data_IF_071306633242
#
_entry.id   IF_071306633242
#
_cell.length_a   1.000
_cell.length_b   1.000
_cell.length_c   1.000
_cell.angle_alpha   90.00
_cell.angle_beta   90.00
_cell.angle_gamma   90.00
#
_symmetry.space_group_name_H-M   'P 1'
#
loop_
_entity.id
_entity.type
_entity.pdbx_description
1 polymer ?
#
# COMPACT_ATOMS: atom_id res chain seq x y z
N UNK A 1 -13.77 -4.45 6.22
CA UNK A 1 -13.61 -3.98 6.76
C UNK A 1 -12.78 -4.28 6.72
N UNK A 2 -12.38 -3.88 6.97
CA UNK A 2 -11.63 -3.56 6.52
C UNK A 2 -10.99 -3.40 7.43
N UNK A 3 -11.14 -3.35 8.26
CA UNK A 3 -10.19 -3.09 8.89
C UNK A 3 -9.24 -3.75 8.95
N UNK A 4 -8.32 -3.37 7.75
CA UNK A 4 -6.94 -3.36 8.34
C UNK A 4 -6.83 -2.60 9.11
N UNK A 5 -6.18 -3.39 9.73
CA UNK A 5 -5.28 -2.49 11.04
C UNK A 5 -3.58 -1.59 10.25
N UNK A 6 -4.00 -0.93 9.20
CA UNK A 6 -3.00 -0.39 8.77
C UNK A 6 -1.99 0.34 9.83
N UNK A 7 -0.67 0.40 10.09
CA UNK A 7 0.14 0.89 10.88
C UNK A 7 -0.07 2.46 10.64
N UNK A 8 0.07 3.70 11.93
CA UNK A 8 0.15 4.68 11.14
C UNK A 8 1.18 5.24 10.45
N UNK A 9 2.54 4.88 10.75
CA UNK A 9 3.16 5.46 9.73
C UNK A 9 3.08 5.01 8.49
N UNK A 10 3.08 3.83 8.21
CA UNK A 10 2.26 3.28 6.64
C UNK A 10 0.76 4.37 6.16
N UNK A 11 0.34 4.55 6.47
CA UNK A 11 -0.62 5.45 6.78
C UNK A 11 -0.12 6.74 5.82
N UNK A 12 0.83 7.20 6.69
CA UNK A 12 1.60 8.88 6.28
C UNK A 12 2.45 8.69 5.17
N UNK A 13 2.45 7.95 4.64
CA UNK A 13 3.23 7.38 3.70
C UNK A 13 2.60 7.62 2.08
N UNK A 14 2.65 8.37 0.70
CA UNK A 14 2.37 8.58 -0.09
C UNK A 14 2.58 7.05 -0.64
N UNK A 15 1.43 6.61 -1.96
CA UNK A 15 1.59 5.92 -2.69
C UNK A 15 3.46 5.53 -3.38
N UNK A 16 4.03 6.39 -3.97
CA UNK A 16 5.66 6.31 -4.08
C UNK A 16 6.06 6.13 -2.85
N UNK A 17 6.17 5.96 -1.91
CA UNK A 17 7.05 5.87 -0.78
C UNK A 17 6.68 4.80 -0.35
N UNK A 18 5.42 3.97 -0.22
CA UNK A 18 5.07 2.69 -0.04
C UNK A 18 5.48 1.71 -0.75
N UNK A 19 5.45 1.81 -2.27
CA UNK A 19 6.07 1.47 -3.17
C UNK A 19 7.47 1.21 -3.04
N UNK A 20 8.25 2.05 -3.04
CA UNK A 20 9.83 2.29 -2.57
C UNK A 20 9.74 1.34 -1.37
N UNK A 21 9.38 1.10 -0.42
CA UNK A 21 9.21 0.35 0.93
C UNK A 21 9.32 -0.90 0.05
N UNK A 22 7.96 -1.13 -0.17
CA UNK A 22 8.05 -2.68 -0.70
C UNK A 22 8.94 -3.42 -1.37
N UNK A 23 9.48 -2.40 -2.53
CA UNK A 23 10.86 -3.04 -3.18
C UNK A 23 12.00 -2.89 -2.44
N UNK A 24 12.09 -2.39 -1.29
CA UNK A 24 12.96 -2.76 -0.26
C UNK A 24 13.06 -4.31 0.38
N UNK A 25 12.00 -4.61 0.51
CA UNK A 25 11.87 -5.21 1.66
C UNK A 25 11.65 -6.58 0.20
N UNK A 26 11.15 -6.80 -1.01
CA UNK A 26 11.71 -7.62 -2.05
C UNK A 26 12.83 -7.75 -2.13
N UNK A 27 14.02 -6.92 -2.32
CA UNK A 27 14.86 -7.08 -2.13
C UNK A 27 15.78 -7.92 -0.91
N UNK A 28 15.45 -7.29 0.65
CA UNK A 28 15.91 -7.74 1.46
C UNK A 28 15.49 -9.23 1.21
N UNK A 29 14.41 -9.94 1.06
CA UNK A 29 13.99 -11.48 1.08
C UNK A 29 14.65 -12.06 0.05
N UNK A 30 15.43 -11.34 -0.66
CA UNK A 30 15.59 -11.98 -1.66
C UNK A 30 17.33 -12.39 -1.80
N UNK A 31 17.93 -11.46 -0.60
CA UNK A 31 18.92 -11.78 -0.09
C UNK A 31 19.47 -12.86 0.92
N UNK A 32 18.31 -13.33 1.09
CA UNK A 32 18.43 -15.06 1.96
C UNK A 32 19.23 -14.66 3.29
N UNK A 33 19.62 -13.49 4.04
CA UNK A 33 20.14 -13.49 5.21
C UNK A 33 19.06 -13.40 6.04
N UNK A 34 17.94 -13.21 5.85
CA UNK A 34 16.42 -13.33 6.39
C UNK A 34 16.20 -13.95 7.57
N UNK A 35 16.14 -14.59 8.70
CA UNK A 35 15.18 -15.83 9.14
C UNK A 35 13.95 -15.83 8.96
N UNK A 36 13.22 -16.41 9.32
CA UNK A 36 12.28 -17.34 9.10
C UNK A 36 11.42 -16.02 10.06
N UNK A 37 11.65 -15.69 10.72
CA UNK A 37 10.77 -14.83 11.98
C UNK A 37 10.79 -13.42 10.81
N UNK A 38 12.19 -12.77 10.76
CA UNK A 38 11.69 -11.48 9.83
C UNK A 38 11.23 -11.61 8.73
N UNK A 39 11.02 -12.86 7.84
CA UNK A 39 10.29 -12.99 6.88
C UNK A 39 9.70 -12.84 6.69
N UNK A 40 8.69 -13.37 8.34
CA UNK A 40 7.10 -13.05 8.36
C UNK A 40 6.84 -11.49 8.78
N UNK A 41 7.92 -11.02 9.23
CA UNK A 41 7.24 -9.76 9.68
C UNK A 41 6.92 -8.71 8.59
N UNK A 42 8.78 -9.01 7.22
CA UNK A 42 8.53 -8.41 6.37
C UNK A 42 7.42 -8.93 5.15
N UNK A 43 7.21 -9.46 4.91
CA UNK A 43 5.64 -10.16 4.69
C UNK A 43 4.68 -9.46 5.07
N UNK A 44 4.13 -9.43 6.23
CA UNK A 44 3.42 -8.70 7.27
C UNK A 44 3.03 -7.35 6.40
N UNK A 45 4.45 -6.64 6.73
CA UNK A 45 4.64 -5.29 6.32
C UNK A 45 4.05 -4.92 5.02
N UNK A 46 4.51 -5.47 4.19
CA UNK A 46 4.06 -5.60 2.62
C UNK A 46 2.90 -5.53 2.57
N UNK A 47 1.98 -6.56 3.38
CA UNK A 47 0.71 -6.68 3.23
C UNK A 47 0.02 -5.12 3.71
N UNK A 48 0.34 -4.60 4.35
CA UNK A 48 0.22 -3.28 5.36
C UNK A 48 0.03 -2.54 4.51
N UNK A 49 1.68 -2.37 3.22
CA UNK A 49 1.81 -1.36 2.47
C UNK A 49 0.83 -1.27 1.25
N UNK A 50 0.73 -2.63 0.72
CA UNK A 50 -0.14 -2.65 -0.55
C UNK A 50 -1.85 -2.52 -0.14
N UNK A 51 -2.08 -2.66 1.04
CA UNK A 51 -3.49 -2.14 1.47
C UNK A 51 -3.65 -0.87 1.38
N UNK A 52 -2.45 -0.19 1.96
CA UNK A 52 -2.39 0.78 2.28
C UNK A 52 -2.62 1.74 0.71
N UNK A 53 -2.22 1.24 -0.42
CA UNK A 53 -1.83 1.86 -1.86
C UNK A 53 -3.18 1.51 -2.56
N UNK A 54 -3.81 0.29 -1.89
CA UNK A 54 -4.89 0.03 -2.85
C UNK A 54 -6.17 0.77 -2.58
N UNK A 55 -6.03 1.65 -0.76
CA UNK A 55 -6.91 2.27 -0.54
C UNK A 55 -6.38 4.01 -0.81
N UNK A 56 -5.14 4.40 -1.43
CA UNK A 56 -5.06 5.27 -2.12
C UNK A 56 -5.91 5.30 -3.46
N UNK A 57 -5.22 4.40 -4.14
CA UNK A 57 -5.90 4.19 -5.52
C UNK A 57 -7.72 3.93 -5.52
N UNK A 58 -7.50 3.69 -4.35
CA UNK A 58 -9.17 3.78 -4.73
C UNK A 58 -10.04 4.70 -4.22
N UNK A 59 -9.37 5.97 -3.15
CA UNK A 59 -10.02 7.24 -3.41
C UNK A 59 -9.76 8.19 -4.67
N UNK A 60 -8.61 7.87 -5.35
CA UNK A 60 -8.52 8.46 -6.64
C UNK A 60 -9.38 7.68 -7.66
N UNK A 61 -9.54 6.85 -7.54
CA UNK A 61 -10.82 6.67 -8.46
C UNK A 61 -12.12 6.79 -8.36
N UNK A 62 -12.23 6.60 -6.93
CA UNK A 62 -13.85 7.59 -7.10
C UNK A 62 -13.53 9.11 -6.83
N UNK A 63 -12.44 9.69 -6.70
CA UNK A 63 -12.57 11.15 -7.30
C UNK A 63 -12.98 11.24 -8.79
N UNK A 64 -12.06 10.84 -9.29
CA UNK A 64 -12.15 10.57 -10.81
C UNK A 64 -13.45 10.56 -11.71
N UNK A 65 -14.08 9.37 -11.05
CA UNK A 65 -15.37 8.80 -11.33
C UNK A 65 -16.23 9.94 -10.86
N UNK A 66 -16.32 10.91 -9.77
CA UNK A 66 -16.93 11.53 -9.63
C UNK A 66 -16.97 12.99 -10.36
N UNK A 67 -16.09 13.25 -10.48
CA UNK A 67 -15.55 14.31 -11.92
C UNK A 67 -15.89 14.17 -12.86
N UNK A 68 -15.66 12.88 -13.72
CA UNK A 68 -16.29 12.39 -14.66
C UNK A 68 -17.74 12.87 -14.68
N UNK A 69 -18.34 12.10 -13.81
CA UNK A 69 -19.70 11.95 -14.07
C UNK A 69 -20.66 13.32 -13.66
N UNK A 70 -19.84 13.76 -13.23
CA UNK A 70 -20.00 15.73 -13.30
C UNK A 70 -20.04 16.64 -14.42
N UNK A 71 -18.91 15.88 -15.15
CA UNK A 71 -19.04 16.44 -16.10
C UNK A 71 -19.77 16.11 -17.32
N UNK A 72 -20.19 14.13 -16.96
CA UNK A 72 -21.08 13.89 -17.94
C UNK A 72 -22.63 14.10 -17.82
N UNK A 73 -22.62 14.70 -16.99
CA UNK A 73 -24.17 14.84 -16.40
C UNK A 73 -24.52 16.27 -17.72
N UNK A 74 -23.99 16.84 -18.33
CA UNK A 74 -23.72 17.95 -18.39
C UNK A 74 -24.39 17.81 -20.04
#
# INVERSE_FOLDING_TARGET
MKSKNIPADIRAKSVEEAQNEIKQIIKNLENNETNLRESTDKYNRMMHLNYHIRDEFRKKLKEIQNNKNSSNKD
#
